data_IF_863235856145
#
_entry.id   IF_863235856145
#
_cell.length_a   1.000
_cell.length_b   1.000
_cell.length_c   1.000
_cell.angle_alpha   90.00
_cell.angle_beta   90.00
_cell.angle_gamma   90.00
#
_symmetry.space_group_name_H-M   'P 1'
#
loop_
_entity.id
_entity.type
_entity.pdbx_description
1 polymer ?
#
# COMPACT_ATOMS: atom_id res chain seq x y z
N UNK A 1 23.78 -38.89 38.51
CA UNK A 1 22.28 -37.84 38.66
C UNK A 1 22.72 -36.92 37.33
N UNK A 2 23.21 -36.46 36.36
CA UNK A 2 23.33 -35.66 36.00
C UNK A 2 22.54 -34.63 34.92
N UNK A 3 21.95 -33.45 35.64
CA UNK A 3 20.77 -32.89 34.76
C UNK A 3 20.76 -32.55 33.32
N UNK A 4 19.57 -32.54 32.98
CA UNK A 4 19.89 -32.66 30.90
C UNK A 4 20.36 -31.08 30.44
N UNK A 5 20.82 -30.52 29.73
CA UNK A 5 21.16 -29.46 29.18
C UNK A 5 19.63 -28.49 28.97
N UNK A 6 19.51 -27.41 28.96
CA UNK A 6 18.73 -26.40 28.68
C UNK A 6 18.32 -26.19 27.55
N UNK A 7 17.64 -26.24 26.76
CA UNK A 7 17.71 -26.12 25.36
C UNK A 7 18.54 -24.45 24.88
N UNK A 8 18.70 -24.22 23.86
CA UNK A 8 19.49 -23.21 23.04
C UNK A 8 18.31 -22.38 23.79
N UNK A 9 18.57 -21.14 24.34
CA UNK A 9 18.16 -19.46 24.27
C UNK A 9 18.60 -19.36 23.10
N UNK A 10 17.79 -19.89 21.68
CA UNK A 10 18.20 -18.90 20.60
C UNK A 10 17.93 -17.71 20.95
N UNK A 11 18.98 -16.44 20.48
CA UNK A 11 18.40 -15.38 20.36
C UNK A 11 17.85 -15.17 18.60
N UNK A 12 16.36 -15.41 19.18
CA UNK A 12 15.70 -14.89 18.17
C UNK A 12 16.40 -13.05 17.35
N UNK A 13 16.70 -13.65 16.11
CA UNK A 13 17.47 -12.66 15.35
C UNK A 13 16.58 -11.65 14.83
N UNK A 14 16.34 -11.00 15.45
CA UNK A 14 15.23 -10.15 15.24
C UNK A 14 16.24 -9.29 14.62
N UNK A 15 16.15 -9.18 12.99
CA UNK A 15 17.03 -8.38 12.39
C UNK A 15 16.66 -6.85 12.78
N UNK A 16 17.27 -5.77 13.18
CA UNK A 16 17.40 -4.74 13.36
C UNK A 16 16.26 -4.03 11.99
N UNK A 17 15.29 -3.40 12.51
CA UNK A 17 14.09 -3.22 11.13
C UNK A 17 15.43 -1.52 11.00
N UNK A 18 16.08 -1.63 9.60
CA UNK A 18 16.96 -1.02 9.26
C UNK A 18 16.74 -0.01 8.23
N UNK A 19 15.07 0.45 8.26
CA UNK A 19 14.39 1.08 7.34
C UNK A 19 14.20 2.23 8.28
N UNK A 20 14.93 3.32 7.12
CA UNK A 20 14.82 5.03 8.53
C UNK A 20 13.30 5.36 8.92
N UNK A 21 13.21 5.91 9.94
CA UNK A 21 11.99 6.20 10.27
C UNK A 21 11.41 7.67 9.86
N UNK A 22 11.71 8.32 8.65
CA UNK A 22 11.98 9.48 8.17
C UNK A 22 12.54 9.10 6.96
N UNK A 23 11.69 9.57 5.71
CA UNK A 23 12.88 9.78 4.53
C UNK A 23 12.18 11.24 3.82
N UNK A 24 12.92 11.83 2.79
CA UNK A 24 12.55 12.79 2.10
C UNK A 24 11.79 12.67 1.35
N UNK A 25 10.71 14.05 1.18
CA UNK A 25 10.32 14.15 -0.01
C UNK A 25 10.75 13.97 -1.46
N UNK A 26 12.08 14.47 -1.45
CA UNK A 26 13.03 14.14 -2.64
C UNK A 26 13.21 12.89 -2.84
N UNK A 27 13.47 11.98 -1.99
CA UNK A 27 14.07 10.20 -2.06
C UNK A 27 12.30 9.45 -2.21
N UNK A 28 11.07 10.43 -1.50
CA UNK A 28 10.08 9.24 -1.79
C UNK A 28 9.63 9.66 -3.48
N UNK A 29 10.09 11.31 -3.73
CA UNK A 29 9.61 11.19 -5.24
C UNK A 29 10.40 10.44 -6.45
N UNK A 30 11.82 10.63 -6.31
CA UNK A 30 11.99 9.59 -7.21
C UNK A 30 11.90 8.02 -6.99
N UNK A 31 11.23 7.93 -5.62
CA UNK A 31 10.34 5.89 -5.68
C UNK A 31 9.48 6.72 -6.21
N UNK A 32 8.48 7.30 -6.61
CA UNK A 32 7.24 7.55 -7.51
C UNK A 32 7.41 7.55 -8.69
N UNK A 33 8.94 8.10 -9.27
CA UNK A 33 9.11 8.30 -10.62
C UNK A 33 9.67 7.09 -10.93
N UNK A 34 10.39 6.10 -10.28
CA UNK A 34 10.41 5.05 -10.84
C UNK A 34 9.05 3.72 -10.40
N UNK A 35 8.32 4.39 -10.54
CA UNK A 35 6.99 2.95 -9.97
C UNK A 35 7.43 2.20 -8.73
N UNK A 36 8.04 2.43 -7.91
CA UNK A 36 8.54 1.61 -6.88
C UNK A 36 7.13 1.97 -5.49
N UNK A 37 6.23 3.34 -5.75
CA UNK A 37 5.28 3.32 -4.53
C UNK A 37 3.82 3.05 -5.43
N UNK A 38 3.21 2.01 -4.21
CA UNK A 38 1.62 2.01 -4.54
C UNK A 38 0.59 3.13 -3.62
N UNK A 39 0.36 4.34 -4.09
CA UNK A 39 -0.81 5.08 -3.69
C UNK A 39 -2.09 4.11 -2.45
N UNK A 40 -2.38 4.45 -1.14
CA UNK A 40 -3.22 3.73 -0.96
C UNK A 40 -4.68 3.75 -1.53
N UNK A 41 -5.46 5.02 -2.38
CA UNK A 41 -6.20 4.88 -3.57
C UNK A 41 -5.94 6.03 -4.19
N UNK A 42 -6.96 5.93 -5.31
CA UNK A 42 -6.54 6.81 -6.14
C UNK A 42 -6.90 8.11 -5.91
N UNK A 43 -7.19 8.51 -4.94
CA UNK A 43 -8.07 10.08 -4.08
C UNK A 43 -6.76 10.06 -2.75
N UNK A 44 -6.24 8.94 -2.71
CA UNK A 44 -5.50 9.56 -0.79
C UNK A 44 -4.08 9.76 -1.32
N UNK A 45 -3.30 10.09 -1.90
CA UNK A 45 -1.92 10.14 -2.01
C UNK A 45 -0.82 11.01 -1.07
N UNK A 46 -1.54 10.87 0.07
CA UNK A 46 -0.59 11.34 1.12
C UNK A 46 -0.36 10.26 2.35
N UNK A 47 -0.71 9.28 1.56
CA UNK A 47 -0.50 7.41 2.29
C UNK A 47 -0.44 6.71 1.58
N UNK A 48 1.31 6.68 1.25
CA UNK A 48 1.68 5.26 0.04
C UNK A 48 2.41 3.71 0.79
N UNK A 49 2.57 3.10 -0.10
CA UNK A 49 3.50 1.94 0.40
C UNK A 49 4.85 1.51 -0.30
N UNK A 50 5.59 1.64 0.37
CA UNK A 50 6.84 1.79 -0.07
C UNK A 50 8.06 0.89 0.60
N UNK A 51 8.54 0.00 0.04
CA UNK A 51 9.60 -0.84 0.76
C UNK A 51 8.88 -2.17 1.50
N UNK A 52 7.56 -2.45 1.28
CA UNK A 52 7.11 -3.46 2.25
C UNK A 52 6.19 -2.89 3.66
N UNK A 53 6.11 -1.33 3.65
CA UNK A 53 5.63 -0.41 4.67
C UNK A 53 5.07 0.58 4.43
N UNK A 54 3.72 1.22 5.36
CA UNK A 54 3.46 2.14 4.87
C UNK A 54 4.06 3.68 5.18
N UNK A 55 4.04 4.43 4.41
CA UNK A 55 4.15 6.20 4.82
C UNK A 55 3.18 6.83 4.54
N UNK A 56 3.51 7.87 5.39
CA UNK A 56 2.38 8.92 5.36
C UNK A 56 3.08 10.60 5.29
N UNK A 57 2.87 11.08 4.44
CA UNK A 57 3.14 12.70 4.07
C UNK A 57 3.45 13.42 5.05
N UNK A 58 4.16 13.77 5.40
CA UNK A 58 4.16 15.50 6.47
C UNK A 58 4.82 16.32 6.18
N UNK A 59 4.87 17.05 6.90
CA UNK A 59 5.47 19.10 6.03
C UNK A 59 7.34 18.61 6.68
N UNK A 60 8.02 17.60 6.75
CA UNK A 60 9.45 17.22 6.20
C UNK A 60 9.62 16.10 5.54
N UNK A 61 9.06 15.40 4.94
CA UNK A 61 8.83 14.34 4.32
C UNK A 61 7.86 13.30 4.78
N UNK A 62 8.22 11.43 4.99
CA UNK A 62 7.15 10.93 4.63
C UNK A 62 7.53 9.98 6.18
N UNK A 63 6.79 9.79 6.83
CA UNK A 63 7.24 8.74 8.27
C UNK A 63 6.62 7.36 8.11
N UNK A 64 7.21 6.67 8.40
CA UNK A 64 7.02 4.96 8.49
C UNK A 64 5.91 4.89 9.47
N UNK A 65 4.71 4.18 9.29
CA UNK A 65 3.82 3.83 10.03
C UNK A 65 4.44 2.42 10.83
N UNK A 66 3.76 2.71 12.08
CA UNK A 66 4.11 1.45 12.92
C UNK A 66 3.34 0.13 12.62
N UNK A 67 3.44 -1.05 12.34
CA UNK A 67 3.07 -2.39 12.32
C UNK A 67 1.87 -2.05 12.14
N UNK A 68 1.02 -1.80 13.35
CA UNK A 68 -0.62 -1.81 13.73
C UNK A 68 -1.63 -0.96 12.40
N UNK A 69 -1.18 0.38 12.23
CA UNK A 69 -1.19 1.44 11.32
C UNK A 69 -1.14 0.96 9.89
N UNK A 70 0.03 -0.17 9.40
CA UNK A 70 0.43 -0.55 8.66
C UNK A 70 -0.70 -1.73 8.01
N UNK A 71 -0.98 -2.47 9.30
CA UNK A 71 -1.92 -3.48 8.91
C UNK A 71 -3.13 -2.92 8.18
N UNK A 72 -3.53 -2.18 9.16
CA UNK A 72 -5.25 -1.29 9.07
C UNK A 72 -4.93 -0.47 7.37
N UNK A 73 -4.24 -0.05 6.98
CA UNK A 73 -3.85 0.71 5.88
C UNK A 73 -3.69 -0.29 4.52
N UNK A 74 -3.71 -1.35 4.63
CA UNK A 74 -3.26 -2.58 4.11
C UNK A 74 -4.45 -3.36 3.69
N UNK A 75 -5.36 -3.33 5.02
CA UNK A 75 -6.94 -3.73 4.62
C UNK A 75 -7.64 -2.75 4.04
N UNK A 76 -7.06 -1.18 4.39
CA UNK A 76 -8.42 -0.23 3.63
C UNK A 76 -7.84 -0.12 2.24
N UNK A 77 -6.54 -0.45 1.64
CA UNK A 77 -6.19 -0.05 0.51
C UNK A 77 -6.78 -1.70 -0.33
N UNK A 78 -7.15 -2.94 0.32
CA UNK A 78 -7.59 -3.80 -0.16
C UNK A 78 -9.36 -3.48 -0.36
N UNK A 79 -9.62 -2.70 0.44
CA UNK A 79 -11.17 -2.65 0.88
C UNK A 79 -11.25 -1.42 -0.45
N UNK A 80 -10.57 -0.40 -1.10
CA UNK A 80 -10.51 0.64 -1.71
C UNK A 80 -10.66 0.15 -2.56
N UNK A 81 -9.75 -1.07 -3.44
CA UNK A 81 -9.31 -1.12 -4.76
C UNK A 81 -10.64 -2.01 -4.92
N UNK A 82 -11.12 -3.17 -3.90
CA UNK A 82 -12.46 -3.44 -4.37
C UNK A 82 -13.65 -3.13 -4.82
N UNK A 83 -13.80 -1.41 -4.08
CA UNK A 83 -14.40 -0.21 -4.69
C UNK A 83 -14.43 0.24 -5.97
N UNK A 84 -13.62 0.41 -6.03
CA UNK A 84 -12.71 0.71 -7.47
C UNK A 84 -13.04 -0.02 -8.63
N UNK A 85 -12.65 -1.29 -8.51
CA UNK A 85 -12.97 -2.73 -9.55
C UNK A 85 -14.29 -2.35 -9.92
N UNK A 86 -15.77 -2.22 -8.43
CA UNK A 86 -17.03 -2.63 -9.00
C UNK A 86 -17.49 -0.67 -9.62
N UNK A 87 -16.98 -0.04 -9.33
CA UNK A 87 -17.05 1.82 -9.89
C UNK A 87 -16.83 1.72 -11.54
N UNK A 88 -15.43 0.96 -11.78
CA UNK A 88 -15.16 1.35 -13.09
C UNK A 88 -16.20 0.14 -13.98
N UNK A 89 -16.13 -1.02 -13.29
CA UNK A 89 -17.23 -1.88 -13.69
C UNK A 89 -18.41 -1.69 -14.42
N UNK A 90 -18.87 -0.73 -13.48
CA UNK A 90 -20.22 -0.08 -13.53
C UNK A 90 -20.44 1.10 -15.02
N UNK A 91 -19.24 2.11 -15.02
CA UNK A 91 -18.84 2.63 -15.99
C UNK A 91 -18.69 2.49 -17.42
N UNK A 92 -18.19 1.10 -17.11
CA UNK A 92 -17.72 0.06 -18.72
C UNK A 92 -19.09 -0.02 -18.99
N UNK A 93 -20.20 -0.92 -18.21
CA UNK A 93 -21.67 -1.26 -18.57
C UNK A 93 -22.43 -0.17 -19.28
N UNK A 94 -22.33 1.01 -18.49
CA UNK A 94 -22.86 2.36 -18.80
C UNK A 94 -22.15 2.76 -20.15
N UNK A 95 -20.99 2.78 -20.64
CA UNK A 95 -20.77 3.46 -21.33
C UNK A 95 -21.37 2.52 -22.80
N UNK A 96 -20.90 1.27 -22.57
CA UNK A 96 -21.22 -0.37 -23.68
C UNK A 96 -22.96 0.44 -23.76
N UNK A 97 -23.55 0.22 -22.94
CA UNK A 97 -25.18 0.61 -23.06
C UNK A 97 -25.94 2.08 -23.72
N UNK A 98 -24.62 3.23 -23.35
CA UNK A 98 -25.04 4.19 -24.20
C UNK A 98 -24.73 4.15 -25.43
N UNK A 99 -23.61 3.33 -25.90
CA UNK A 99 -22.85 2.94 -27.46
C UNK A 99 -23.94 2.84 -28.30
N UNK A 100 -24.84 2.14 -28.29
CA UNK A 100 -25.62 0.89 -28.88
C UNK A 100 -26.98 1.87 -28.84
N UNK A 101 -27.20 3.52 -29.68
CA UNK A 101 -28.39 2.64 -30.29
C UNK A 101 -28.37 4.45 -31.60
N UNK A 102 -27.80 3.73 -32.77
CA UNK A 102 -28.01 4.15 -33.78
C UNK A 102 -27.52 3.68 -35.54
N UNK A 103 -27.03 2.38 -35.23
CA UNK A 103 -26.76 1.51 -36.39
C UNK A 103 -27.86 1.06 -37.29
N UNK A 104 -29.28 1.16 -36.26
CA UNK A 104 -30.49 -0.20 -36.58
C UNK A 104 -31.73 0.89 -37.55
N UNK A 105 -31.55 2.09 -37.79
CA UNK A 105 -32.34 2.37 -39.17
C UNK A 105 -32.01 3.37 -39.97
N UNK A 106 -31.38 2.53 -41.16
CA UNK A 106 -31.51 2.59 -42.55
C UNK A 106 -32.41 1.49 -43.21
#
# INVERSE_FOLDING_TARGET
MSLPAHPADQPSSREPDTLPVIISHADMNKAFDRGLVSPLGQTIAYAVHYQNTWWIHFEKGWIRTDKKLADMLDAEAARITAQDAIVARNAAIRAATQAEPQERQQ
#
